data_IF_426199550086
#
_entry.id   IF_426199550086
#
_cell.length_a   1.000
_cell.length_b   1.000
_cell.length_c   1.000
_cell.angle_alpha   90.00
_cell.angle_beta   90.00
_cell.angle_gamma   90.00
#
_symmetry.space_group_name_H-M   'P 1'
#
loop_
_entity.id
_entity.type
_entity.pdbx_description
1 polymer ?
#
# COMPACT_ATOMS: atom_id res chain seq x y z
N UNK A 1 2.66 5.97 18.16
CA UNK A 1 3.39 5.66 16.82
C UNK A 1 2.06 4.41 16.55
N UNK A 2 2.52 4.19 14.62
CA UNK A 2 1.66 3.05 13.99
C UNK A 2 1.95 1.68 14.60
N UNK A 3 1.03 0.73 14.60
CA UNK A 3 1.83 -0.71 14.25
C UNK A 3 2.64 -0.98 13.39
N UNK A 4 3.17 -0.20 12.34
CA UNK A 4 3.91 -0.20 11.13
C UNK A 4 5.81 0.24 11.94
N UNK A 5 5.57 1.72 12.62
CA UNK A 5 6.63 1.74 13.29
C UNK A 5 7.05 0.88 13.93
N UNK A 6 6.08 0.67 14.95
CA UNK A 6 6.29 0.02 15.85
C UNK A 6 7.30 -1.81 15.46
N UNK A 7 6.47 -2.02 14.20
CA UNK A 7 7.37 -3.59 13.91
C UNK A 7 8.66 -2.89 13.21
N UNK A 8 9.11 -1.98 12.94
CA UNK A 8 10.15 -1.59 12.69
C UNK A 8 11.17 -1.18 13.67
N UNK A 9 10.60 -0.81 14.51
CA UNK A 9 11.88 -0.93 15.92
C UNK A 9 11.75 -2.09 16.29
N UNK A 10 11.45 -2.88 16.58
CA UNK A 10 10.86 -4.17 16.86
C UNK A 10 12.16 -4.67 15.92
N UNK A 11 12.33 -4.75 14.88
CA UNK A 11 12.50 -5.85 14.18
C UNK A 11 14.51 -4.98 13.72
N UNK A 12 14.57 -4.11 14.26
CA UNK A 12 15.82 -3.23 14.30
C UNK A 12 16.34 -2.52 12.60
N UNK A 13 15.34 -2.10 11.90
CA UNK A 13 15.15 -1.50 10.72
C UNK A 13 15.68 -0.20 11.00
N UNK A 14 16.42 0.26 10.46
CA UNK A 14 16.61 1.87 10.58
C UNK A 14 15.42 2.80 9.36
N UNK A 15 15.09 3.83 9.79
CA UNK A 15 14.44 4.49 9.48
C UNK A 15 13.86 5.61 9.91
N UNK A 16 13.10 6.44 8.88
CA UNK A 16 13.06 8.22 9.23
C UNK A 16 11.74 7.82 9.18
N UNK A 17 10.98 8.77 10.00
CA UNK A 17 9.51 9.04 10.08
C UNK A 17 9.37 10.60 9.85
N UNK A 18 8.92 11.09 8.66
CA UNK A 18 8.14 12.09 7.65
C UNK A 18 6.67 12.05 7.94
N UNK A 19 6.80 13.75 8.55
CA UNK A 19 5.29 13.95 9.20
C UNK A 19 4.91 15.26 8.12
N UNK A 20 3.75 15.23 7.88
CA UNK A 20 2.69 16.57 7.04
C UNK A 20 1.63 16.32 7.26
N UNK A 21 0.86 17.86 7.24
CA UNK A 21 -0.48 18.19 7.14
C UNK A 21 -1.33 17.48 6.27
N UNK A 22 -2.19 16.50 6.70
CA UNK A 22 -2.66 15.70 5.96
C UNK A 22 -3.99 16.62 5.36
N UNK A 23 -4.72 16.79 4.26
CA UNK A 23 -5.48 17.65 4.24
C UNK A 23 -6.84 16.95 3.86
N UNK A 24 -7.91 17.23 4.55
CA UNK A 24 -8.94 16.46 4.32
C UNK A 24 -10.07 15.96 2.96
N UNK A 25 -9.20 17.14 2.02
CA UNK A 25 -10.33 17.06 1.26
C UNK A 25 -9.57 16.12 -0.35
N UNK A 26 -8.03 15.99 0.04
CA UNK A 26 -7.48 14.64 -0.46
C UNK A 26 -8.17 13.39 -1.40
N UNK A 27 -7.96 13.10 -2.42
CA UNK A 27 -8.23 11.57 -2.58
C UNK A 27 -7.27 10.67 -2.02
N UNK A 28 -5.98 11.01 -2.49
CA UNK A 28 -4.95 9.90 -2.76
C UNK A 28 -3.73 10.46 -2.03
N UNK A 29 -3.59 9.80 -0.94
CA UNK A 29 -2.89 10.12 0.58
C UNK A 29 -1.79 9.96 -0.34
N UNK A 30 -0.93 8.90 -1.03
CA UNK A 30 -0.01 8.73 -1.45
C UNK A 30 0.21 9.98 -2.22
N UNK A 31 -0.16 10.53 -3.25
CA UNK A 31 0.31 11.49 -3.87
C UNK A 31 0.35 13.04 -3.14
N UNK A 32 -0.18 12.83 -2.12
CA UNK A 32 -0.07 14.27 -1.17
C UNK A 32 0.63 14.20 -0.05
N UNK A 33 1.26 12.63 0.47
CA UNK A 33 2.90 12.64 0.46
C UNK A 33 3.81 13.35 -0.31
N UNK A 34 4.06 12.19 -1.37
CA UNK A 34 4.72 12.66 -2.74
C UNK A 34 5.22 14.47 -2.66
N UNK A 35 3.86 14.76 -2.66
CA UNK A 35 3.93 16.38 -2.70
C UNK A 35 4.32 17.20 -1.67
N UNK A 36 4.06 16.97 -0.48
CA UNK A 36 4.34 17.65 0.75
C UNK A 36 5.28 17.01 0.96
N UNK A 37 6.20 16.15 0.59
CA UNK A 37 7.71 15.71 1.50
C UNK A 37 8.62 16.08 0.42
N UNK A 38 7.97 16.48 -0.63
CA UNK A 38 8.77 16.99 -1.70
C UNK A 38 9.18 15.72 -2.46
N UNK A 39 9.04 14.46 -2.65
CA UNK A 39 9.65 13.12 -2.75
C UNK A 39 8.92 12.42 -4.32
N UNK A 40 9.54 12.43 -5.24
CA UNK A 40 9.27 11.94 -6.58
C UNK A 40 8.17 10.93 -6.54
N UNK A 41 7.33 10.81 -7.27
CA UNK A 41 6.14 9.75 -6.90
C UNK A 41 6.57 8.50 -7.04
N UNK A 42 7.00 7.69 -8.27
CA UNK A 42 7.82 6.61 -7.87
C UNK A 42 8.67 6.16 -7.23
N UNK A 43 8.92 7.20 -5.83
CA UNK A 43 9.68 6.35 -5.00
C UNK A 43 9.06 6.68 -3.31
N UNK A 44 7.52 6.88 -3.79
CA UNK A 44 6.81 6.63 -2.59
C UNK A 44 5.62 5.39 -3.25
N UNK A 45 5.49 4.52 -1.89
CA UNK A 45 5.03 3.33 -2.27
C UNK A 45 3.40 3.54 -1.76
N UNK A 46 2.72 2.61 -1.94
CA UNK A 46 1.65 2.08 -1.55
C UNK A 46 1.33 0.50 -1.33
N UNK A 47 0.16 0.16 -0.15
CA UNK A 47 0.37 -0.95 -0.06
C UNK A 47 -1.10 -1.35 -0.21
N UNK A 48 -1.19 -2.27 -1.28
CA UNK A 48 -2.91 -2.80 -1.51
C UNK A 48 -3.00 -4.33 -1.50
N UNK A 49 -4.31 -4.35 -0.61
CA UNK A 49 -4.63 -6.02 -0.32
C UNK A 49 -5.54 -6.75 -1.37
N UNK A 50 -5.40 -7.43 -1.57
CA UNK A 50 -6.39 -8.19 -2.72
C UNK A 50 -6.28 -9.90 -2.50
N UNK A 51 -7.37 -10.27 -2.83
CA UNK A 51 -8.42 -10.94 -2.51
C UNK A 51 -8.23 -11.98 -3.74
N UNK A 52 -7.83 -13.42 -4.00
CA UNK A 52 -7.35 -14.04 -4.75
C UNK A 52 -8.85 -15.20 -5.11
N UNK A 53 -8.98 -15.29 -6.22
CA UNK A 53 -10.44 -16.29 -6.44
C UNK A 53 -10.53 -17.62 -5.51
N UNK A 54 -9.31 -18.24 -4.72
CA UNK A 54 -9.10 -18.90 -3.93
C UNK A 54 -9.61 -18.79 -2.38
N UNK A 55 -9.43 -17.42 -2.00
CA UNK A 55 -9.66 -16.57 -1.04
C UNK A 55 -8.96 -16.55 -0.10
N UNK A 56 -7.44 -16.83 -0.55
CA UNK A 56 -5.97 -16.42 0.00
C UNK A 56 -5.91 -14.70 0.22
N UNK A 57 -5.04 -14.12 0.71
CA UNK A 57 -5.05 -12.60 0.50
C UNK A 57 -3.95 -12.28 0.28
N UNK A 58 -3.53 -11.44 -0.78
CA UNK A 58 -1.76 -10.97 -1.49
C UNK A 58 -2.10 -9.62 -0.66
N UNK A 59 -0.85 -8.92 -0.20
CA UNK A 59 -0.23 -7.32 -0.49
C UNK A 59 0.68 -7.24 -1.28
N UNK A 60 -0.03 -6.15 -2.08
CA UNK A 60 0.64 -5.84 -3.34
C UNK A 60 1.59 -4.49 -3.04
N UNK A 61 2.55 -3.93 -3.01
CA UNK A 61 3.50 -2.63 -3.02
C UNK A 61 3.70 -2.45 -4.30
N UNK A 62 3.35 -1.41 -4.41
CA UNK A 62 3.25 -0.50 -6.00
C UNK A 62 3.34 1.13 -5.87
N UNK A 63 4.82 1.42 -6.77
CA UNK A 63 4.80 2.85 -6.67
C UNK A 63 3.20 3.72 -6.60
N UNK A 64 3.31 5.12 -6.06
CA UNK A 64 2.31 5.51 -5.95
C UNK A 64 1.10 6.27 -7.28
N UNK A 65 2.53 6.25 -8.54
CA UNK A 65 2.44 6.83 -9.82
C UNK A 65 2.09 5.76 -10.58
N UNK A 66 1.33 4.68 -9.88
CA UNK A 66 0.96 2.95 -10.94
C UNK A 66 -0.22 2.60 -10.38
N UNK A 67 -1.10 1.82 -11.38
CA UNK A 67 -2.36 1.22 -11.04
C UNK A 67 -1.69 0.22 -10.95
N UNK A 68 -2.54 -0.59 -10.03
CA UNK A 68 -2.68 -1.98 -10.06
C UNK A 68 -3.03 -2.91 -11.03
N UNK A 69 -2.36 -3.63 -11.77
CA UNK A 69 -3.56 -4.84 -12.61
C UNK A 69 -3.47 -6.39 -12.06
N UNK A 70 -5.11 -5.83 -11.81
CA UNK A 70 -5.50 -7.38 -11.41
C UNK A 70 -5.34 -8.20 -11.93
N UNK A 71 -5.25 -8.18 -13.34
CA UNK A 71 -5.09 -9.92 -14.09
C UNK A 71 -4.26 -10.07 -14.32
N UNK A 72 -3.25 -9.18 -14.41
CA UNK A 72 -1.71 -9.48 -13.95
C UNK A 72 -1.37 -10.56 -12.95
N UNK A 73 -1.76 -9.45 -12.14
CA UNK A 73 -1.46 -10.23 -10.71
C UNK A 73 -2.59 -11.12 -10.65
N UNK A 74 -3.30 -11.68 -11.10
CA UNK A 74 -4.02 -13.27 -11.02
C UNK A 74 -3.26 -13.96 -11.19
N UNK A 75 -2.46 -13.87 -12.84
CA UNK A 75 -1.77 -14.53 -13.33
C UNK A 75 -0.67 -14.77 -12.60
N UNK A 76 0.84 -13.71 -12.12
CA UNK A 76 1.38 -14.07 -11.22
C UNK A 76 1.13 -14.77 -10.20
N UNK A 77 0.39 -14.90 -9.38
CA UNK A 77 -0.26 -15.43 -8.23
C UNK A 77 -0.44 -16.96 -8.47
N UNK A 78 -0.78 -17.12 -10.29
CA UNK A 78 -1.32 -18.54 -10.57
C UNK A 78 -3.10 -18.65 -10.60
N UNK A 79 -3.64 -17.82 -10.51
CA UNK A 79 -5.32 -17.40 -9.50
C UNK A 79 -6.01 -17.18 -11.19
N UNK A 80 -6.95 -17.55 -11.18
CA UNK A 80 -7.81 -16.89 -12.26
C UNK A 80 -8.45 -15.57 -11.98
N UNK A 81 -8.98 -15.29 -10.77
CA UNK A 81 -9.21 -14.12 -10.54
C UNK A 81 -8.64 -13.46 -9.38
N UNK A 82 -8.52 -11.64 -9.30
CA UNK A 82 -7.83 -11.17 -8.28
C UNK A 82 -9.15 -10.36 -8.51
N UNK A 83 -9.26 -9.89 -7.19
CA UNK A 83 -10.13 -8.64 -6.83
C UNK A 83 -9.47 -7.34 -5.39
N UNK A 84 -9.90 -6.01 -5.46
CA UNK A 84 -9.30 -5.69 -4.15
C UNK A 84 -10.33 -6.37 -2.69
N UNK A 85 -9.34 -6.38 -1.57
CA UNK A 85 -9.98 -6.93 -0.38
C UNK A 85 -10.58 -5.66 -0.34
N UNK A 86 -12.05 -6.24 0.41
CA UNK A 86 -12.73 -5.15 1.63
C UNK A 86 -12.31 -4.78 2.54
N UNK A 87 -12.45 -3.66 3.04
CA UNK A 87 -11.60 -3.16 4.08
C UNK A 87 -11.94 -4.11 5.54
N UNK A 88 -12.61 -4.26 5.32
CA UNK A 88 -13.04 -5.50 6.98
C UNK A 88 -12.07 -6.66 6.94
N UNK A 89 -11.84 -7.28 6.20
CA UNK A 89 -11.19 -7.90 5.75
C UNK A 89 -9.83 -7.73 6.05
N UNK A 90 -9.29 -6.73 5.73
CA UNK A 90 -7.70 -6.62 6.12
C UNK A 90 -7.51 -5.55 7.12
N UNK A 91 -9.11 -5.52 7.98
CA UNK A 91 -8.51 -5.18 9.56
C UNK A 91 -8.26 -6.18 9.99
N UNK A 92 -7.15 -5.68 11.07
CA UNK A 92 -6.43 -6.82 11.56
C UNK A 92 -6.85 -6.00 13.57
#
# INVERSE_FOLDING_TARGET
MTPALKRCQSAKISFQVHEYVHDASTESYGMEAAEKLSVAVDRVFKTLVVKLNTGELVVCVIPVSSMLDLKLLANVANAKKAEMAEQSVVQR
#
